data_IF_680547900283
#
_entry.id   IF_680547900283
#
_cell.length_a   1.000
_cell.length_b   1.000
_cell.length_c   1.000
_cell.angle_alpha   90.00
_cell.angle_beta   90.00
_cell.angle_gamma   90.00
#
_symmetry.space_group_name_H-M   'P 1'
#
loop_
_entity.id
_entity.type
_entity.pdbx_description
1 polymer ?
#
# COMPACT_ATOMS: atom_id res chain seq x y z
N UNK A 1 -13.83 -18.18 -27.82
CA UNK A 1 -14.28 -16.33 -28.10
C UNK A 1 -13.21 -15.15 -27.56
N UNK A 2 -13.21 -14.37 -27.74
CA UNK A 2 -11.50 -13.46 -27.20
C UNK A 2 -12.45 -12.75 -25.94
N UNK A 3 -11.79 -12.76 -24.97
CA UNK A 3 -12.22 -11.57 -23.83
C UNK A 3 -12.89 -10.57 -23.77
N UNK A 4 -14.07 -10.03 -23.80
CA UNK A 4 -14.26 -8.97 -23.63
C UNK A 4 -14.20 -7.75 -22.55
N UNK A 5 -13.29 -6.84 -22.87
CA UNK A 5 -12.85 -5.64 -22.00
C UNK A 5 -12.97 -4.27 -22.04
N UNK A 6 -13.23 -2.97 -21.39
CA UNK A 6 -13.93 -2.48 -21.09
C UNK A 6 -12.49 -1.43 -20.65
N UNK A 7 -12.90 -0.25 -21.60
CA UNK A 7 -11.71 0.78 -21.57
C UNK A 7 -12.34 1.76 -20.12
N UNK A 8 -13.40 1.58 -19.53
CA UNK A 8 -13.69 2.37 -18.07
C UNK A 8 -15.07 1.08 -17.57
N UNK A 9 -15.17 0.94 -16.64
CA UNK A 9 -15.92 -0.27 -16.38
C UNK A 9 -16.52 0.31 -14.74
N UNK A 10 -17.74 0.17 -15.23
CA UNK A 10 -18.91 1.21 -14.24
C UNK A 10 -19.16 0.54 -12.87
N UNK A 11 -18.98 1.37 -11.83
CA UNK A 11 -18.93 1.42 -10.77
C UNK A 11 -20.88 0.42 -10.42
N UNK A 12 -21.59 0.58 -10.69
CA UNK A 12 -23.14 0.20 -10.65
C UNK A 12 -22.78 -1.26 -10.68
N UNK A 13 -22.10 -1.44 -11.88
CA UNK A 13 -22.18 -2.99 -12.43
C UNK A 13 -21.44 -3.71 -11.96
N UNK A 14 -20.45 -4.09 -10.77
CA UNK A 14 -18.88 -4.56 -10.11
C UNK A 14 -20.40 -4.67 -8.73
N UNK A 15 -21.67 -4.32 -8.86
CA UNK A 15 -22.46 -4.34 -7.36
C UNK A 15 -22.60 -5.76 -7.75
N UNK A 16 -23.15 -6.16 -8.72
CA UNK A 16 -23.80 -7.31 -9.24
C UNK A 16 -22.89 -8.62 -9.21
N UNK A 17 -21.38 -8.44 -9.34
CA UNK A 17 -20.53 -9.42 -9.95
C UNK A 17 -20.77 -10.20 -8.66
N UNK A 18 -20.09 -11.51 -8.32
CA UNK A 18 -19.60 -12.71 -7.57
C UNK A 18 -18.59 -11.94 -6.69
N UNK A 19 -18.73 -12.21 -5.50
CA UNK A 19 -17.03 -11.86 -4.64
C UNK A 19 -16.03 -12.69 -4.72
N UNK A 20 -14.92 -12.19 -4.87
CA UNK A 20 -13.84 -13.31 -5.61
C UNK A 20 -13.50 -13.60 -4.07
N UNK A 21 -12.67 -14.65 -3.88
CA UNK A 21 -12.07 -15.52 -2.94
C UNK A 21 -11.01 -15.62 -2.97
N UNK A 22 -9.65 -15.94 -2.41
CA UNK A 22 -8.71 -16.07 -2.47
C UNK A 22 -8.52 -18.03 -1.69
N UNK A 23 -8.40 -18.57 -2.71
CA UNK A 23 -8.53 -19.87 -2.27
C UNK A 23 -7.38 -20.81 -1.55
N UNK A 24 -6.36 -20.24 -1.59
CA UNK A 24 -5.10 -20.44 -1.27
C UNK A 24 -4.78 -20.31 0.67
N UNK A 25 -3.59 -20.78 1.16
CA UNK A 25 -3.06 -20.94 2.28
C UNK A 25 -3.01 -19.20 2.56
N UNK A 26 -3.74 -18.71 4.31
CA UNK A 26 -2.97 -17.22 4.71
C UNK A 26 -2.20 -17.19 5.70
N UNK A 27 -1.07 -17.02 6.28
CA UNK A 27 -0.27 -17.34 6.65
C UNK A 27 0.49 -16.21 7.59
N UNK A 28 -0.07 -15.62 8.90
CA UNK A 28 0.20 -14.22 9.58
C UNK A 28 1.87 -14.58 9.89
N UNK A 29 2.62 -13.80 9.52
CA UNK A 29 4.06 -13.46 9.93
C UNK A 29 4.18 -12.53 11.54
N UNK A 30 4.91 -13.45 12.37
CA UNK A 30 4.78 -12.03 13.51
C UNK A 30 6.29 -12.46 14.28
N UNK A 31 6.85 -13.22 13.89
CA UNK A 31 8.84 -12.91 14.14
C UNK A 31 9.15 -13.07 13.37
N UNK A 32 10.78 -12.36 13.37
CA UNK A 32 11.91 -12.59 12.36
C UNK A 32 12.44 -14.30 12.21
N UNK A 33 11.78 -15.58 13.27
CA UNK A 33 12.02 -16.68 12.54
C UNK A 33 11.60 -17.25 11.23
N UNK A 34 10.22 -17.00 11.16
CA UNK A 34 8.88 -16.79 10.58
C UNK A 34 9.41 -16.26 9.14
N UNK A 35 9.34 -15.13 9.35
CA UNK A 35 10.00 -14.08 8.20
C UNK A 35 11.13 -14.86 7.50
N UNK A 36 12.25 -15.66 7.79
CA UNK A 36 13.05 -16.27 7.26
C UNK A 36 12.82 -17.29 6.35
N UNK A 37 11.89 -18.12 6.98
CA UNK A 37 10.87 -19.10 6.13
C UNK A 37 10.06 -18.69 5.11
N UNK A 38 9.28 -17.97 5.47
CA UNK A 38 8.56 -17.61 4.65
C UNK A 38 9.24 -16.66 3.20
N UNK A 39 10.41 -15.61 3.39
CA UNK A 39 10.97 -15.56 2.52
C UNK A 39 11.52 -16.54 1.34
N UNK A 40 12.63 -17.67 1.90
CA UNK A 40 12.64 -18.91 1.70
C UNK A 40 11.88 -19.01 0.44
N UNK A 41 10.85 -19.68 0.83
CA UNK A 41 9.41 -19.99 0.32
C UNK A 41 8.84 -18.92 -1.15
N UNK A 42 9.12 -17.54 -0.59
CA UNK A 42 8.52 -16.99 -1.78
C UNK A 42 9.82 -16.81 -2.74
N UNK A 43 11.19 -16.45 -2.48
CA UNK A 43 11.80 -16.25 -3.33
C UNK A 43 11.85 -17.50 -4.14
N UNK A 44 11.60 -18.97 -4.00
CA UNK A 44 11.55 -19.62 -4.79
C UNK A 44 10.47 -19.77 -6.04
N UNK A 45 9.81 -18.35 -5.90
CA UNK A 45 8.81 -18.35 -6.81
C UNK A 45 9.31 -17.90 -7.85
N UNK A 46 8.62 -17.48 -9.12
CA UNK A 46 9.12 -17.44 -10.46
C UNK A 46 8.09 -15.48 -10.26
N UNK A 47 7.25 -15.65 -9.91
CA UNK A 47 6.32 -14.42 -9.52
C UNK A 47 5.35 -14.36 -8.12
N UNK A 48 5.36 -13.21 -7.69
CA UNK A 48 5.30 -12.54 -5.93
C UNK A 48 4.20 -11.51 -6.81
N UNK A 49 3.12 -11.58 -5.97
CA UNK A 49 1.94 -10.73 -5.56
C UNK A 49 2.05 -10.25 -4.80
N UNK A 50 1.92 -8.66 -4.33
CA UNK A 50 2.60 -7.59 -2.97
C UNK A 50 1.34 -6.70 -3.15
N UNK A 51 1.31 -5.83 -1.64
CA UNK A 51 0.43 -4.92 -1.49
C UNK A 51 1.26 -4.19 -0.51
N UNK A 52 0.77 -3.51 0.63
CA UNK A 52 0.70 -3.17 2.03
C UNK A 52 -0.50 -2.50 2.05
N UNK A 53 -0.46 -2.18 4.08
CA UNK A 53 -1.92 -2.18 4.56
C UNK A 53 -1.16 -1.39 5.52
N UNK A 54 -1.80 -0.03 6.09
CA UNK A 54 -1.75 1.12 7.21
C UNK A 54 -2.94 1.09 7.78
N UNK A 55 -2.63 1.32 8.74
CA UNK A 55 -4.08 1.78 10.00
C UNK A 55 -4.68 2.88 9.63
N UNK A 56 -5.63 3.19 9.23
CA UNK A 56 -6.09 4.50 9.09
C UNK A 56 -5.99 5.65 10.14
N UNK A 57 -5.70 6.81 9.98
CA UNK A 57 -6.09 8.09 10.49
C UNK A 57 -7.35 8.90 10.20
N UNK A 58 -7.80 9.23 11.60
CA UNK A 58 -9.02 9.77 11.54
C UNK A 58 -8.80 11.11 12.06
N UNK A 59 -7.77 11.67 12.51
CA UNK A 59 -7.18 12.82 13.30
C UNK A 59 -6.13 13.74 11.96
N UNK A 60 -6.72 15.13 11.74
CA UNK A 60 -5.41 15.68 11.23
C UNK A 60 -4.23 16.01 11.76
N UNK A 61 -3.64 15.48 10.91
CA UNK A 61 -2.20 15.70 10.93
C UNK A 61 -1.54 14.59 11.68
N UNK A 62 -2.26 13.72 12.17
CA UNK A 62 -1.32 12.10 12.69
C UNK A 62 -1.48 11.13 11.26
N UNK A 63 -0.25 10.46 11.22
CA UNK A 63 -0.09 9.54 10.00
C UNK A 63 0.96 8.42 10.26
N UNK A 64 -0.03 7.04 10.38
CA UNK A 64 0.72 5.90 10.76
C UNK A 64 1.64 5.06 9.39
N UNK A 65 2.76 4.28 9.91
CA UNK A 65 3.58 3.88 9.21
C UNK A 65 3.19 2.51 8.66
N UNK A 66 3.22 2.29 7.80
CA UNK A 66 3.28 0.60 6.70
C UNK A 66 2.89 -0.38 7.68
N UNK A 67 2.23 -1.11 8.60
CA UNK A 67 2.10 -2.11 9.42
C UNK A 67 2.02 -3.19 9.24
N UNK A 68 1.54 -3.55 7.59
CA UNK A 68 1.09 -4.57 6.99
C UNK A 68 1.77 -5.03 5.68
N UNK A 69 2.80 -5.56 5.20
CA UNK A 69 2.74 -6.29 4.21
C UNK A 69 2.34 -7.32 3.58
N UNK A 70 1.72 -7.44 2.56
CA UNK A 70 1.05 -8.75 1.71
C UNK A 70 2.04 -9.59 0.52
N UNK A 71 2.42 -10.96 0.88
CA UNK A 71 3.30 -11.05 -0.10
C UNK A 71 2.53 -12.54 -0.58
N UNK A 72 1.92 -12.62 -1.98
CA UNK A 72 1.48 -13.89 -2.58
C UNK A 72 2.22 -14.87 -3.52
N UNK A 73 2.53 -15.73 -3.26
CA UNK A 73 2.48 -16.75 -4.78
C UNK A 73 0.78 -16.91 -5.16
N UNK A 74 1.12 -18.12 -5.77
CA UNK A 74 -0.61 -18.60 -6.64
C UNK A 74 -1.20 -18.73 -5.26
N UNK A 75 -0.48 -19.71 -4.76
CA UNK A 75 -1.32 -20.85 -3.50
C UNK A 75 -1.42 -20.50 -1.94
N UNK A 76 -0.34 -19.59 -1.28
CA UNK A 76 -0.22 -19.44 -0.75
C UNK A 76 0.39 -17.46 -0.20
N UNK A 77 -0.27 -16.65 0.66
CA UNK A 77 -0.39 -15.40 0.97
C UNK A 77 0.10 -15.20 2.49
N UNK A 78 1.57 -14.36 2.54
CA UNK A 78 2.26 -14.41 3.77
C UNK A 78 1.83 -13.00 3.94
N UNK A 79 1.36 -12.48 5.21
CA UNK A 79 0.91 -11.15 5.93
C UNK A 79 2.27 -10.84 6.88
N UNK A 80 2.88 -10.01 6.57
CA UNK A 80 4.07 -9.94 7.37
C UNK A 80 3.60 -8.71 8.20
N UNK A 81 3.48 -8.99 9.60
CA UNK A 81 3.03 -7.87 10.36
C UNK A 81 4.36 -7.04 10.98
N UNK A 82 4.12 -5.94 10.34
CA UNK A 82 5.98 -5.16 10.27
C UNK A 82 5.60 -4.18 11.55
N UNK A 83 4.25 -4.00 12.32
CA UNK A 83 4.41 -3.38 13.56
C UNK A 83 5.05 -3.89 14.75
N UNK A 84 5.16 -5.47 14.32
CA UNK A 84 5.22 -6.39 15.48
C UNK A 84 6.81 -6.70 15.15
N UNK A 85 7.14 -7.02 13.82
CA UNK A 85 8.19 -7.49 13.46
C UNK A 85 9.25 -6.48 13.00
N UNK A 86 9.06 -5.52 12.84
CA UNK A 86 9.55 -4.52 11.76
C UNK A 86 10.19 -5.01 10.24
N UNK A 87 11.08 -4.43 9.34
CA UNK A 87 11.54 -4.92 7.95
C UNK A 87 12.42 -5.65 8.82
N UNK A 88 12.58 -7.14 8.75
CA UNK A 88 13.75 -8.04 9.28
C UNK A 88 14.64 -8.00 7.89
N UNK A 89 16.20 -8.18 8.36
CA UNK A 89 16.89 -9.13 7.25
C UNK A 89 16.38 -9.61 5.97
N UNK A 90 15.59 -10.63 6.50
CA UNK A 90 14.79 -11.33 5.41
C UNK A 90 13.82 -10.55 4.51
N UNK A 91 13.03 -10.13 5.21
CA UNK A 91 11.98 -9.00 4.74
C UNK A 91 13.14 -8.01 3.87
N UNK A 92 14.21 -7.42 4.29
CA UNK A 92 14.76 -6.57 3.49
C UNK A 92 15.34 -7.00 2.46
N UNK A 93 15.87 -8.40 2.52
CA UNK A 93 16.06 -9.54 0.96
C UNK A 93 15.15 -9.56 -0.06
N UNK A 94 13.67 -9.52 0.59
CA UNK A 94 12.78 -10.10 -0.14
C UNK A 94 12.52 -8.59 -0.96
N UNK A 95 12.18 -7.55 -0.28
CA UNK A 95 12.42 -6.24 -1.44
C UNK A 95 13.48 -6.04 -2.01
N UNK A 96 14.72 -6.07 -1.98
CA UNK A 96 15.88 -5.65 -2.32
C UNK A 96 16.03 -6.56 -3.46
N UNK A 97 15.38 -7.77 -3.70
CA UNK A 97 15.66 -8.78 -4.45
C UNK A 97 15.00 -8.83 -6.10
N UNK A 98 16.52 -9.05 -7.31
CA UNK A 98 16.12 -8.73 -8.48
C UNK A 98 15.88 -9.83 -9.00
N UNK A 99 15.64 -11.18 -8.64
CA UNK A 99 15.43 -12.43 -9.53
C UNK A 99 14.02 -12.68 -9.80
N UNK A 100 12.99 -12.47 -8.69
CA UNK A 100 11.81 -12.85 -8.36
C UNK A 100 11.06 -11.50 -8.94
N UNK A 101 9.91 -11.57 -9.97
CA UNK A 101 8.93 -10.68 -10.01
C UNK A 101 7.73 -9.82 -8.59
N UNK A 102 8.24 -9.17 -8.16
CA UNK A 102 7.10 -8.33 -7.14
C UNK A 102 5.97 -7.70 -8.20
N UNK A 103 4.75 -7.72 -8.32
CA UNK A 103 4.11 -6.80 -8.83
C UNK A 103 2.96 -6.93 -7.86
N UNK A 104 2.10 -4.97 -8.19
CA UNK A 104 1.23 -4.68 -7.51
C UNK A 104 0.94 -3.69 -8.26
N UNK A 105 0.06 -2.69 -7.31
CA UNK A 105 -0.52 -1.65 -8.15
C UNK A 105 -0.36 -0.22 -7.36
N UNK A 106 0.37 0.62 -7.74
CA UNK A 106 0.58 2.15 -7.27
C UNK A 106 1.11 2.24 -6.02
N UNK A 107 3.12 1.50 -6.35
CA UNK A 107 3.77 1.07 -5.55
C UNK A 107 4.37 2.28 -5.05
N UNK A 108 4.68 3.56 -6.04
CA UNK A 108 4.87 4.37 -5.86
C UNK A 108 5.14 5.28 -4.01
N UNK A 109 3.47 5.56 -3.05
CA UNK A 109 3.63 5.21 -2.13
C UNK A 109 4.15 4.03 -1.31
N UNK A 110 3.92 2.99 -1.66
CA UNK A 110 4.05 2.01 -0.33
C UNK A 110 5.52 1.62 -0.30
N UNK A 111 6.34 1.85 -1.74
CA UNK A 111 7.67 2.03 -1.67
C UNK A 111 8.43 2.93 -0.18
N UNK A 112 8.15 4.16 -0.77
CA UNK A 112 7.83 5.50 0.25
C UNK A 112 8.15 4.77 1.50
N UNK A 113 6.56 4.31 1.98
CA UNK A 113 6.14 3.64 3.25
C UNK A 113 6.90 3.19 4.16
N UNK A 114 7.18 2.37 3.11
CA UNK A 114 8.31 1.19 3.67
C UNK A 114 9.53 0.97 3.43
N UNK A 115 10.46 2.41 3.01
CA UNK A 115 11.47 3.04 3.42
C UNK A 115 11.44 3.57 4.56
N UNK A 116 10.72 4.11 4.70
CA UNK A 116 10.07 5.31 6.00
C UNK A 116 10.27 4.49 7.20
N UNK A 117 10.21 3.25 7.09
CA UNK A 117 10.52 2.00 8.36
C UNK A 117 12.01 1.24 8.07
N UNK A 118 12.58 1.15 7.31
CA UNK A 118 13.73 0.37 6.77
C UNK A 118 14.43 1.16 5.67
N UNK A 119 15.47 1.51 5.13
CA UNK A 119 15.81 2.10 4.10
C UNK A 119 16.36 1.00 3.63
N UNK A 120 15.88 0.40 2.10
CA UNK A 120 16.44 -0.84 1.34
C UNK A 120 16.43 0.02 -0.33
N UNK A 121 17.00 -0.54 -1.25
CA UNK A 121 16.73 -0.87 -3.09
C UNK A 121 15.97 -1.37 -3.22
N UNK A 122 14.80 -0.62 -4.37
CA UNK A 122 13.86 -1.52 -4.47
C UNK A 122 14.17 -2.28 -6.05
N UNK A 123 14.05 -3.78 -5.40
CA UNK A 123 14.18 -4.42 -6.27
C UNK A 123 13.55 -4.88 -7.49
N UNK A 124 12.99 -6.06 -7.81
CA UNK A 124 12.38 -6.17 -9.73
C UNK A 124 10.81 -6.19 -9.11
N UNK A 125 10.32 -4.85 -9.21
CA UNK A 125 9.27 -4.25 -8.79
C UNK A 125 8.02 -4.11 -10.17
N UNK A 126 7.11 -4.57 -10.39
CA UNK A 126 6.28 -4.06 -11.75
C UNK A 126 5.06 -3.57 -11.00
N UNK A 127 4.64 -2.31 -11.83
CA UNK A 127 3.52 -1.53 -11.18
C UNK A 127 2.47 -1.66 -12.46
N UNK A 128 0.61 -2.54 -11.90
CA UNK A 128 0.09 -2.59 -12.86
C UNK A 128 -0.18 -1.40 -13.40
N UNK A 129 -0.44 0.07 -13.07
CA UNK A 129 -0.67 0.84 -13.62
C UNK A 129 0.35 1.23 -14.68
N UNK A 130 1.34 1.20 -14.93
CA UNK A 130 2.29 1.33 -16.06
C UNK A 130 1.76 0.28 -17.46
N UNK A 131 1.27 -0.97 -17.11
CA UNK A 131 0.98 -1.99 -17.94
C UNK A 131 -0.42 -1.94 -18.51
N UNK A 132 -1.15 -1.91 -17.79
CA UNK A 132 -2.41 -1.99 -17.95
C UNK A 132 -3.24 -0.75 -19.42
N UNK A 133 -2.56 0.35 -19.48
CA UNK A 133 -3.00 1.20 -20.62
C UNK A 133 -3.33 0.81 -21.95
N UNK A 134 -2.06 -0.07 -21.76
CA UNK A 134 -1.36 -0.65 -23.20
C UNK A 134 -2.40 -1.29 -23.89
N UNK A 135 -3.59 -1.75 -23.02
CA UNK A 135 -4.84 -2.47 -23.63
C UNK A 135 -5.86 -1.37 -23.83
N UNK A 136 -5.89 -0.22 -23.54
CA UNK A 136 -6.70 0.50 -23.84
C UNK A 136 -7.43 0.42 -22.47
N UNK A 137 -7.09 0.50 -21.44
CA UNK A 137 -8.17 0.42 -20.00
C UNK A 137 -7.69 1.92 -19.44
N UNK A 138 -8.32 2.12 -19.27
CA UNK A 138 -7.95 3.61 -18.45
C UNK A 138 -8.27 3.22 -17.17
N UNK A 139 -9.18 2.79 -16.50
CA UNK A 139 -9.47 2.02 -14.94
C UNK A 139 -7.89 1.92 -14.14
N UNK A 140 -7.35 2.83 -13.13
CA UNK A 140 -6.25 2.28 -12.39
C UNK A 140 -6.28 1.44 -11.24
N UNK A 141 -8.06 1.59 -10.29
CA UNK A 141 -8.40 0.54 -9.19
C UNK A 141 -8.16 -0.88 -9.58
N UNK A 142 -7.67 -1.38 -8.21
CA UNK A 142 -7.75 -3.01 -8.54
C UNK A 142 -9.19 -3.53 -8.57
N UNK A 143 -10.06 -2.72 -7.61
CA UNK A 143 -11.61 -3.35 -7.67
C UNK A 143 -12.49 -3.73 -9.33
N UNK A 144 -11.90 -1.96 -10.16
CA UNK A 144 -12.44 -2.01 -11.23
C UNK A 144 -11.38 -2.55 -12.47
N UNK A 145 -10.51 -3.17 -12.32
CA UNK A 145 -9.10 -3.89 -12.80
C UNK A 145 -9.92 -5.36 -12.86
N UNK A 146 -9.76 -6.01 -11.68
CA UNK A 146 -10.44 -7.47 -11.53
C UNK A 146 -11.85 -7.26 -11.49
N UNK A 147 -12.91 -6.60 -11.40
CA UNK A 147 -13.90 -6.57 -11.91
C UNK A 147 -13.90 -6.79 -13.88
N UNK A 148 -13.03 -6.35 -14.44
CA UNK A 148 -12.76 -5.83 -15.95
C UNK A 148 -12.58 -6.80 -16.43
N UNK A 149 -11.49 -7.92 -15.90
CA UNK A 149 -10.78 -8.55 -16.37
C UNK A 149 -11.25 -9.99 -16.16
N UNK A 150 -11.75 -10.34 -14.83
CA UNK A 150 -12.63 -11.22 -13.92
C UNK A 150 -13.91 -11.66 -13.24
N UNK A 151 -14.72 -10.36 -13.91
CA UNK A 151 -16.00 -9.99 -13.81
C UNK A 151 -16.42 -10.73 -12.07
N UNK A 152 -15.08 -10.72 -11.35
CA UNK A 152 -15.33 -10.72 -9.91
C UNK A 152 -15.10 -9.06 -8.96
N UNK A 153 -15.83 -9.28 -8.40
CA UNK A 153 -15.84 -8.08 -7.21
C UNK A 153 -14.70 -8.31 -5.94
N UNK A 154 -14.16 -7.10 -5.59
CA UNK A 154 -13.26 -7.40 -4.29
C UNK A 154 -14.08 -6.76 -3.54
N UNK A 155 -13.91 -7.12 -2.34
CA UNK A 155 -14.83 -6.00 -1.13
C UNK A 155 -13.85 -5.19 -0.46
N UNK A 156 -14.30 -3.95 -0.80
CA UNK A 156 -13.38 -2.76 -0.06
C UNK A 156 -13.48 -2.66 1.87
N UNK A 157 -14.42 -3.80 2.37
CA UNK A 157 -14.92 -3.72 3.38
C UNK A 157 -13.51 -3.29 4.87
N UNK A 158 -12.72 -3.84 4.31
CA UNK A 158 -11.34 -4.17 4.99
C UNK A 158 -10.75 -2.77 5.28
N UNK A 159 -10.76 -2.04 3.82
CA UNK A 159 -9.37 -1.26 3.88
C UNK A 159 -9.25 0.05 5.39
N UNK A 160 -10.23 -0.14 5.63
CA UNK A 160 -10.26 1.29 6.96
C UNK A 160 -10.39 0.30 7.89
N UNK A 161 -10.18 -0.70 8.20
CA UNK A 161 -9.82 -1.69 9.43
C UNK A 161 -8.83 -1.26 10.52
N UNK A 162 -8.94 -1.75 11.67
CA UNK A 162 -7.04 -1.34 12.34
C UNK A 162 -6.22 -3.10 12.10
N UNK A 163 -5.71 -2.36 11.01
CA UNK A 163 -4.51 -3.18 10.50
C UNK A 163 -3.05 -3.54 11.42
N UNK A 164 -3.26 -2.44 12.65
CA UNK A 164 -2.60 -3.04 14.03
C UNK A 164 -2.98 -3.78 14.96
N UNK A 165 -4.26 -4.13 14.96
CA UNK A 165 -5.07 -4.98 16.19
C UNK A 165 -4.51 -6.33 16.54
N UNK A 166 -4.06 -6.61 17.47
CA UNK A 166 -3.22 -7.99 17.81
C UNK A 166 -3.13 -9.28 17.38
N UNK A 167 -4.63 -9.55 16.50
CA UNK A 167 -4.88 -10.50 16.25
C UNK A 167 -5.76 -9.86 14.75
N UNK A 168 -5.21 -10.49 13.33
CA UNK A 168 -6.03 -10.05 12.01
C UNK A 168 -7.68 -10.89 11.79
N UNK A 169 -9.13 -11.07 12.61
CA UNK A 169 -9.64 -11.37 12.14
C UNK A 169 -9.76 -12.13 10.46
N UNK A 170 -10.20 -13.14 10.61
CA UNK A 170 -10.15 -13.84 9.10
C UNK A 170 -10.99 -13.05 7.73
N UNK A 171 -11.64 -12.17 7.82
CA UNK A 171 -12.10 -10.88 7.07
C UNK A 171 -10.96 -10.23 6.53
N UNK A 172 -10.12 -9.52 7.46
CA UNK A 172 -8.75 -8.98 7.37
C UNK A 172 -8.20 -9.79 6.73
N UNK A 173 -7.80 -10.99 7.12
CA UNK A 173 -6.46 -11.98 6.49
C UNK A 173 -6.94 -12.13 4.71
N UNK A 174 -8.38 -12.76 4.65
CA UNK A 174 -8.78 -12.56 2.99
C UNK A 174 -9.29 -11.93 2.30
N UNK A 175 -9.41 -10.57 2.56
CA UNK A 175 -9.00 -9.08 2.13
C UNK A 175 -7.65 -8.99 1.92
N UNK A 176 -6.74 -8.80 2.62
CA UNK A 176 -5.00 -8.64 2.30
C UNK A 176 -4.77 -9.36 1.33
N UNK A 177 -5.07 -11.31 1.53
CA UNK A 177 -4.27 -12.02 0.95
C UNK A 177 -5.37 -11.67 -0.60
N UNK A 178 -6.19 -11.46 -0.95
CA UNK A 178 -7.03 -10.96 -2.16
C UNK A 178 -5.95 -9.96 -2.98
N UNK A 179 -5.79 -8.80 -2.35
CA UNK A 179 -5.16 -7.85 -3.33
C UNK A 179 -4.08 -8.34 -3.43
N UNK A 180 -3.42 -8.91 -2.81
CA UNK A 180 -1.38 -8.98 -3.44
C UNK A 180 -1.92 -10.11 -4.43
N UNK A 181 -2.91 -10.95 -3.73
CA UNK A 181 -2.87 -12.22 -4.96
C UNK A 181 -3.23 -11.72 -6.40
N UNK A 182 -4.51 -10.93 -6.14
CA UNK A 182 -4.74 -10.33 -7.60
C UNK A 182 -4.05 -9.90 -8.69
N UNK A 183 -3.04 -8.98 -7.97
CA UNK A 183 -1.95 -8.36 -8.77
C UNK A 183 -1.17 -9.72 -9.50
N UNK A 184 -1.05 -11.04 -9.06
CA UNK A 184 -0.28 -11.59 -10.03
C UNK A 184 -1.68 -12.05 -11.36
N UNK A 185 -2.69 -12.53 -10.72
CA UNK A 185 -3.49 -12.85 -11.73
C UNK A 185 -4.00 -11.62 -12.78
N UNK A 186 -3.97 -10.46 -12.41
CA UNK A 186 -4.09 -9.05 -13.53
C UNK A 186 -2.68 -9.10 -14.19
N UNK A 187 -1.29 -9.39 -14.00
CA UNK A 187 -0.12 -9.82 -14.72
C UNK A 187 -0.32 -10.65 -15.57
N UNK A 188 -0.89 -11.93 -15.01
CA UNK A 188 -0.43 -13.23 -16.00
C UNK A 188 -1.85 -12.82 -17.24
N UNK A 189 -2.79 -11.90 -16.59
CA UNK A 189 -4.09 -12.18 -18.01
C UNK A 189 -3.65 -11.18 -18.44
N UNK A 190 -3.13 -9.43 -18.35
CA UNK A 190 -2.85 -8.66 -18.98
C UNK A 190 -1.24 -9.30 -20.11
N UNK A 191 -0.16 -9.73 -19.49
CA UNK A 191 0.43 -10.30 -20.59
C UNK A 191 0.03 -11.74 -21.72
N UNK A 192 -0.88 -12.42 -21.15
CA UNK A 192 -1.82 -12.97 -21.93
C UNK A 192 -2.40 -12.47 -23.50
N UNK A 193 -3.06 -11.62 -22.67
CA UNK A 193 -4.16 -10.68 -23.49
C UNK A 193 -2.81 -9.60 -24.59
N UNK A 194 -1.72 -9.02 -24.33
CA UNK A 194 -0.92 -8.48 -24.78
C UNK A 194 -0.48 -9.11 -26.37
N UNK A 195 0.20 -10.49 -25.62
CA UNK A 195 1.16 -11.49 -26.25
C UNK A 195 -0.18 -12.67 -27.36
N UNK A 196 -0.98 -12.44 -27.20
CA UNK A 196 -2.43 -13.33 -27.99
C UNK A 196 -3.16 -12.33 -28.59
N UNK A 197 -3.63 -10.95 -28.25
CA UNK A 197 -4.61 -9.72 -28.70
C UNK A 197 -6.11 -10.83 -28.71
N UNK A 198 -5.64 -11.29 -27.82
CA UNK A 198 -7.37 -12.32 -27.66
C UNK A 198 -8.29 -11.69 -26.53
N UNK A 199 -9.00 -10.32 -26.90
CA UNK A 199 -9.62 -9.83 -26.98
C UNK A 199 -10.43 -8.67 -27.79
N UNK A 200 -11.73 -7.76 -27.05
CA UNK A 200 -12.17 -7.15 -27.78
C UNK A 200 -12.57 -5.57 -26.56
N UNK A 201 -12.03 -4.63 -26.65
CA UNK A 201 -12.08 -3.55 -26.19
C UNK A 201 -13.18 -2.80 -26.65
N UNK A 202 -14.03 -2.69 -25.27
CA UNK A 202 -15.18 -1.83 -25.68
C UNK A 202 -14.52 -0.34 -25.42
N UNK A 203 -15.03 0.49 -25.51
CA UNK A 203 -14.70 2.21 -25.77
C UNK A 203 -16.26 2.46 -24.65
N UNK A 204 -16.27 2.68 -23.61
CA UNK A 204 -16.77 3.26 -23.09
C UNK A 204 -17.27 5.17 -22.64
N UNK A 205 -17.78 5.77 -23.66
CA UNK A 205 -17.41 6.75 -24.25
C UNK A 205 -18.01 7.93 -22.37
N UNK A 206 -16.99 8.77 -22.38
CA UNK A 206 -17.40 9.57 -21.03
C UNK A 206 -18.73 10.56 -21.28
N UNK A 207 -19.68 11.16 -20.44
CA UNK A 207 -20.62 11.55 -21.11
C UNK A 207 -19.71 13.28 -20.86
N UNK A 208 -20.39 14.00 -22.22
CA UNK A 208 -19.86 14.92 -22.23
C UNK A 208 -20.13 16.39 -21.17
N UNK A 209 -19.09 16.56 -20.49
CA UNK A 209 -19.06 17.67 -19.57
C UNK A 209 -19.70 19.14 -20.61
N UNK A 210 -20.93 19.33 -19.85
CA UNK A 210 -21.54 20.30 -20.98
C UNK A 210 -20.68 21.82 -20.56
N UNK A 211 -19.93 22.42 -21.44
CA UNK A 211 -19.66 24.22 -21.56
C UNK A 211 -20.31 25.13 -21.11
N UNK A 212 -21.16 25.19 -19.55
CA UNK A 212 -22.18 26.31 -19.45
C UNK A 212 -22.85 25.60 -18.13
N UNK A 213 -21.87 25.29 -17.01
CA UNK A 213 -21.98 25.80 -15.61
C UNK A 213 -20.95 25.91 -14.55
N UNK A 214 -21.04 27.05 -13.94
CA UNK A 214 -19.71 27.62 -13.00
C UNK A 214 -19.77 26.70 -11.69
N UNK A 215 -18.90 26.17 -11.14
CA UNK A 215 -19.21 25.30 -10.28
C UNK A 215 -19.46 26.31 -8.61
N UNK A 216 -20.59 26.15 -8.12
CA UNK A 216 -21.00 27.08 -7.11
C UNK A 216 -19.85 26.43 -5.63
N UNK A 217 -19.48 27.47 -5.39
CA UNK A 217 -18.22 26.28 -4.11
C UNK A 217 -19.08 25.97 -3.05
N UNK A 218 -19.56 24.34 -2.77
CA UNK A 218 -19.84 23.65 -1.75
C UNK A 218 -18.62 23.11 -1.63
N UNK A 219 -17.75 23.30 -0.44
CA UNK A 219 -16.42 23.38 -0.08
C UNK A 219 -17.02 21.54 0.89
N UNK A 220 -15.30 20.67 -0.03
CA UNK A 220 -14.71 19.74 0.65
C UNK A 220 -13.88 19.10 -0.67
N UNK A 221 -12.85 18.53 0.10
CA UNK A 221 -11.28 18.01 -0.11
C UNK A 221 -10.73 18.64 -1.70
N UNK A 222 -9.88 19.27 -1.20
CA UNK A 222 -7.84 19.39 -1.67
C UNK A 222 -7.12 19.19 -1.31
N UNK A 223 -6.25 18.85 -1.38
CA UNK A 223 -4.89 18.50 -0.24
C UNK A 223 -4.01 19.96 -0.16
N UNK A 224 -3.89 19.79 0.81
CA UNK A 224 -2.24 20.58 1.71
C UNK A 224 -0.81 19.21 1.44
N UNK A 225 0.16 19.44 1.38
CA UNK A 225 0.72 20.56 0.56
C UNK A 225 2.47 19.93 0.93
N UNK A 226 3.26 20.33 -0.95
CA UNK A 226 4.61 20.83 -0.54
C UNK A 226 4.69 22.18 -1.13
N UNK A 227 5.08 22.63 0.05
CA UNK A 227 6.25 24.04 -0.76
C UNK A 227 7.41 24.34 0.34
N UNK A 228 9.13 24.49 -0.08
CA UNK A 228 9.68 25.05 0.24
C UNK A 228 9.84 26.23 1.14
N UNK A 229 11.13 26.23 2.39
CA UNK A 229 10.96 27.37 2.84
C UNK A 229 12.14 28.51 2.18
N UNK A 230 11.48 29.46 1.79
CA UNK A 230 12.40 31.21 1.24
C UNK A 230 12.83 31.53 2.72
N UNK A 231 14.12 32.12 2.61
CA UNK A 231 14.76 32.58 4.26
C UNK A 231 14.21 33.97 4.20
N UNK A 232 14.12 34.57 5.64
CA UNK A 232 14.51 35.85 5.94
C UNK A 232 15.25 36.25 7.28
N UNK A 233 16.18 36.90 7.64
CA UNK A 233 16.80 37.55 8.83
C UNK A 233 16.05 38.58 9.49
N UNK A 234 16.20 38.09 11.07
CA UNK A 234 16.03 39.21 11.89
C UNK A 234 17.27 39.17 12.84
N UNK A 235 17.48 40.18 13.62
CA UNK A 235 18.68 40.55 13.86
C UNK A 235 18.79 41.00 15.61
N UNK A 236 19.95 40.42 16.43
CA UNK A 236 20.00 40.66 17.82
C UNK A 236 20.10 41.72 18.08
N UNK A 237 19.57 41.72 19.89
CA UNK A 237 20.20 42.88 20.54
C UNK A 237 20.27 42.32 21.96
N UNK A 238 20.87 43.09 23.04
CA UNK A 238 21.92 42.26 24.06
C UNK A 238 21.78 43.01 25.30
N UNK A 239 22.15 42.21 26.29
CA UNK A 239 23.07 42.88 27.85
C UNK A 239 21.58 43.63 29.03
N UNK A 240 21.68 43.69 29.69
CA UNK A 240 23.09 43.96 30.70
C UNK A 240 22.57 43.55 32.40
N UNK A 241 23.39 42.47 33.06
CA UNK A 241 23.35 42.90 34.81
C UNK A 241 22.42 42.42 35.85
N UNK A 242 22.14 42.55 37.37
CA UNK A 242 23.37 42.01 38.00
C UNK A 242 23.44 40.73 39.00
N UNK A 243 24.17 40.20 39.46
CA UNK A 243 24.70 39.99 40.61
C UNK A 243 23.67 39.72 42.06
N UNK A 244 24.16 38.96 42.74
CA UNK A 244 24.85 38.50 43.86
C UNK A 244 24.53 37.01 44.47
N UNK A 245 25.53 35.66 44.28
CA UNK A 245 26.40 35.66 45.88
C UNK A 245 25.82 35.58 47.03
N UNK A 246 25.29 34.55 47.50
CA UNK A 246 26.50 33.10 47.93
C UNK A 246 26.42 31.96 48.32
N UNK A 247 27.11 30.75 48.38
CA UNK A 247 27.34 29.55 48.88
C UNK A 247 27.56 29.12 50.19
N UNK A 248 27.39 28.23 50.52
CA UNK A 248 27.06 26.38 50.32
C UNK A 248 26.50 25.88 51.93
N UNK A 249 26.13 24.38 51.51
CA UNK A 249 26.72 23.90 52.24
C UNK A 249 26.15 21.99 51.85
N UNK A 250 26.81 20.89 51.89
CA UNK A 250 27.09 19.76 51.55
C UNK A 250 26.39 18.72 52.72
N UNK A 251 26.42 17.14 52.39
CA UNK A 251 25.50 16.27 52.32
C UNK A 251 24.82 15.48 53.16
N UNK A 252 24.36 14.88 53.93
CA UNK A 252 24.24 13.56 54.27
C UNK A 252 23.40 12.14 53.72
N UNK A 253 23.56 11.26 54.11
CA UNK A 253 23.91 9.87 53.62
C UNK A 253 21.94 8.91 54.05
N UNK A 254 21.85 8.73 53.35
CA UNK A 254 21.01 6.71 53.76
C UNK A 254 20.21 6.85 55.21
N UNK A 255 18.80 5.97 55.26
CA UNK A 255 18.43 4.61 55.49
C UNK A 255 17.59 4.79 55.11
N UNK A 256 17.20 3.24 54.33
CA UNK A 256 16.95 2.03 54.78
C UNK A 256 16.28 1.73 56.63
N UNK A 257 14.88 1.51 56.57
CA UNK A 257 14.19 0.64 57.45
C UNK A 257 13.16 -0.38 56.50
#
# INVERSE_FOLDING_TARGET
>A
MRKKIYSKFEKKDITDLPLVQFPGRIISIITAREAEKAVDYLLSSDILGVDTETKPSFRRGEQHQVCLLQVSNRDTCFLFRLHLTGITPAIKRLLEDTSVRKVGLSWHDDIRGLEAREQFVPGLFVDLQDIVPSLGVRDLSLQKLYANFFHLKISKRQRLSNWEAPFLSDKQKQYAAIDAWSCINLYEEIDRLKRTGDYDLVKVEEPETEPGCAPSATLDDKPNGASAKTTRKSRAKRATTAKRKSKPKEPKQTKKS
#
